data_IF_233243844454
#
_entry.id   IF_233243844454
#
_cell.length_a   1.000
_cell.length_b   1.000
_cell.length_c   1.000
_cell.angle_alpha   90.00
_cell.angle_beta   90.00
_cell.angle_gamma   90.00
#
_symmetry.space_group_name_H-M   'P 1'
#
loop_
_entity.id
_entity.type
_entity.pdbx_description
1 polymer ?
#
# COMPACT_ATOMS: atom_id res chain seq x y z
N UNK A 1 -65.44 -25.59 36.27
CA UNK A 1 -65.23 -25.65 37.89
C UNK A 1 -65.12 -23.69 38.33
N UNK A 2 -65.98 -22.70 38.41
CA UNK A 2 -65.89 -21.32 39.11
C UNK A 2 -64.40 -21.89 40.06
N UNK A 3 -63.10 -20.72 39.64
CA UNK A 3 -62.12 -20.88 40.70
C UNK A 3 -62.74 -20.10 41.55
N UNK A 4 -62.33 -20.01 43.40
CA UNK A 4 -62.64 -18.85 44.12
C UNK A 4 -62.23 -17.90 43.58
N UNK A 5 -62.39 -16.88 44.27
CA UNK A 5 -61.72 -15.64 44.57
C UNK A 5 -59.94 -15.91 45.59
N UNK A 6 -60.06 -16.72 46.20
CA UNK A 6 -58.59 -17.04 46.75
C UNK A 6 -57.50 -17.62 45.59
N UNK A 7 -58.25 -18.38 44.76
CA UNK A 7 -57.77 -18.90 43.65
C UNK A 7 -57.03 -18.29 42.56
N UNK A 8 -58.47 -17.34 42.68
CA UNK A 8 -57.76 -16.58 41.25
C UNK A 8 -56.73 -15.63 41.69
N UNK A 9 -56.44 -14.79 42.92
CA UNK A 9 -55.98 -14.20 43.31
C UNK A 9 -54.40 -14.94 43.32
N UNK A 10 -54.05 -16.30 43.81
CA UNK A 10 -52.90 -17.13 43.83
C UNK A 10 -51.93 -17.18 42.44
N UNK A 11 -53.21 -17.22 41.59
CA UNK A 11 -52.88 -17.87 40.53
C UNK A 11 -52.54 -15.96 39.37
N UNK A 12 -52.97 -15.12 39.76
CA UNK A 12 -52.54 -13.79 39.44
C UNK A 12 -51.42 -13.45 40.23
N UNK A 13 -50.91 -13.81 41.17
CA UNK A 13 -49.48 -13.37 41.94
C UNK A 13 -48.44 -14.75 41.40
N UNK A 14 -48.74 -15.78 41.06
CA UNK A 14 -47.84 -16.78 40.00
C UNK A 14 -47.48 -16.12 39.14
N UNK A 15 -48.29 -15.75 38.07
CA UNK A 15 -48.05 -14.84 36.48
C UNK A 15 -47.11 -13.63 37.25
N UNK A 16 -47.55 -12.37 37.97
CA UNK A 16 -47.09 -11.56 38.20
C UNK A 16 -45.02 -11.93 38.79
N UNK A 17 -45.42 -12.90 39.57
CA UNK A 17 -43.91 -13.95 39.84
C UNK A 17 -42.97 -13.89 38.58
N UNK A 18 -43.54 -15.34 38.31
CA UNK A 18 -43.04 -15.56 36.96
C UNK A 18 -42.75 -14.50 35.73
N UNK A 19 -43.53 -13.16 35.71
CA UNK A 19 -42.95 -12.42 34.58
C UNK A 19 -42.19 -11.39 34.76
N UNK A 20 -42.14 -11.18 36.49
CA UNK A 20 -40.90 -10.46 37.20
C UNK A 20 -39.52 -11.15 37.16
N UNK A 21 -39.23 -12.56 37.59
CA UNK A 21 -38.44 -13.29 37.61
C UNK A 21 -37.68 -13.45 35.66
N UNK A 22 -38.53 -13.85 34.43
CA UNK A 22 -38.64 -13.68 33.52
C UNK A 22 -37.78 -11.87 33.27
N UNK A 23 -38.18 -10.78 33.18
CA UNK A 23 -37.84 -9.65 33.04
C UNK A 23 -36.29 -9.45 34.09
N UNK A 24 -35.80 -10.04 35.08
CA UNK A 24 -34.85 -10.14 36.16
C UNK A 24 -34.09 -10.79 34.91
N UNK A 25 -34.13 -11.65 34.33
CA UNK A 25 -33.16 -12.43 33.63
C UNK A 25 -32.76 -12.20 32.29
N UNK A 26 -33.47 -10.90 31.90
CA UNK A 26 -33.54 -10.47 30.70
C UNK A 26 -32.43 -8.88 31.04
N UNK A 27 -32.30 -8.43 32.14
CA UNK A 27 -31.75 -7.63 33.00
C UNK A 27 -30.23 -7.92 33.63
N UNK A 28 -29.62 -8.96 33.42
CA UNK A 28 -28.45 -9.48 33.58
C UNK A 28 -27.95 -8.46 32.65
N UNK A 29 -26.67 -7.92 32.86
CA UNK A 29 -25.87 -6.93 32.09
C UNK A 29 -24.93 -8.18 31.44
N UNK A 30 -25.10 -8.39 30.27
CA UNK A 30 -24.37 -9.56 29.81
C UNK A 30 -23.14 -8.68 29.54
N UNK A 31 -22.56 -9.03 30.13
CA UNK A 31 -20.84 -9.21 30.47
C UNK A 31 -20.72 -10.18 29.97
N UNK A 32 -20.17 -9.61 27.98
CA UNK A 32 -19.51 -10.39 27.40
C UNK A 32 -18.46 -10.03 27.67
N UNK A 33 -17.28 -11.04 28.79
CA UNK A 33 -16.16 -10.23 28.35
C UNK A 33 -15.44 -9.53 27.29
N UNK A 34 -15.43 -8.46 27.36
CA UNK A 34 -14.55 -7.12 26.04
C UNK A 34 -13.50 -8.34 26.04
N UNK A 35 -12.97 -9.57 25.56
CA UNK A 35 -11.81 -9.80 24.73
C UNK A 35 -11.24 -8.88 23.95
N UNK A 36 -10.73 -7.28 24.56
CA UNK A 36 -9.48 -7.19 24.27
C UNK A 36 -8.67 -8.28 24.16
N UNK A 37 -7.73 -8.60 23.10
CA UNK A 37 -6.55 -9.48 22.45
C UNK A 37 -5.34 -8.37 23.23
N UNK A 38 -5.60 -8.29 24.90
CA UNK A 38 -4.42 -7.59 25.07
C UNK A 38 -3.02 -8.03 24.05
N UNK A 39 -2.34 -7.01 23.05
CA UNK A 39 -1.08 -7.96 22.64
C UNK A 39 0.34 -6.91 23.58
N UNK A 40 1.10 -7.66 24.37
CA UNK A 40 1.82 -6.77 24.75
C UNK A 40 2.84 -7.16 23.29
N UNK A 41 3.31 -5.17 23.91
CA UNK A 41 4.21 -4.46 22.83
C UNK A 41 5.41 -4.59 24.01
N UNK A 42 6.79 -5.10 23.43
CA UNK A 42 7.57 -4.76 24.50
C UNK A 42 8.84 -3.96 25.06
N UNK A 43 8.54 -2.78 23.51
CA UNK A 43 9.11 -1.65 24.20
C UNK A 43 8.12 -0.32 22.99
N UNK A 44 7.89 0.96 23.95
CA UNK A 44 7.29 2.05 23.34
C UNK A 44 7.91 3.13 22.93
N UNK A 45 8.06 3.67 22.21
CA UNK A 45 9.25 4.97 22.35
C UNK A 45 7.80 6.25 22.10
N UNK A 46 7.67 7.52 23.06
CA UNK A 46 7.15 8.80 22.40
C UNK A 46 8.01 9.33 22.10
N UNK A 47 7.69 9.90 20.27
CA UNK A 47 8.64 10.77 19.70
C UNK A 47 7.70 11.91 19.51
N UNK A 48 8.37 13.26 19.25
CA UNK A 48 7.85 14.27 19.09
C UNK A 48 8.31 14.96 17.61
N UNK A 49 7.93 16.24 16.75
CA UNK A 49 8.84 16.90 16.36
C UNK A 49 10.02 16.01 15.14
N UNK A 50 11.24 16.33 15.52
CA UNK A 50 12.10 15.91 14.62
C UNK A 50 13.00 14.60 14.82
N UNK A 51 12.16 13.90 16.27
CA UNK A 51 12.54 12.28 16.55
C UNK A 51 11.86 11.73 15.68
N UNK A 52 10.26 12.29 15.44
CA UNK A 52 9.50 11.43 14.89
C UNK A 52 9.44 11.67 13.35
N UNK A 53 10.05 12.80 12.82
CA UNK A 53 10.13 12.87 11.75
C UNK A 53 11.60 11.88 11.36
N UNK A 54 12.60 11.97 11.86
CA UNK A 54 13.75 10.91 11.46
C UNK A 54 13.68 9.56 11.39
N UNK A 55 12.71 8.82 12.69
CA UNK A 55 12.30 7.45 12.92
C UNK A 55 11.75 7.05 11.86
N UNK A 56 9.94 8.11 11.20
CA UNK A 56 9.15 7.61 10.00
C UNK A 56 10.04 7.77 9.14
N UNK A 57 10.87 8.62 8.61
CA UNK A 57 12.03 8.70 7.52
C UNK A 57 12.96 7.19 6.81
N UNK A 58 13.41 7.22 8.19
CA UNK A 58 14.01 5.80 8.22
C UNK A 58 13.39 4.25 8.24
N UNK A 59 12.58 4.33 8.98
CA UNK A 59 11.91 2.77 8.47
C UNK A 59 11.07 3.14 7.14
N UNK A 60 10.31 4.13 6.82
CA UNK A 60 9.87 3.84 5.42
C UNK A 60 11.01 3.88 4.33
N UNK A 61 12.36 4.20 4.55
CA UNK A 61 13.28 4.31 3.63
C UNK A 61 13.90 2.74 3.92
N UNK A 62 13.88 2.22 4.72
CA UNK A 62 14.33 0.57 4.85
C UNK A 62 13.40 -0.01 5.20
N UNK A 63 12.23 0.04 4.64
CA UNK A 63 10.94 -0.98 4.81
C UNK A 63 11.03 -1.98 3.12
N UNK A 64 10.96 -3.16 3.52
CA UNK A 64 10.71 -3.91 3.05
C UNK A 64 9.31 -4.76 2.39
N UNK A 65 8.34 -4.75 3.11
CA UNK A 65 7.50 -5.52 2.32
C UNK A 65 6.31 -4.47 2.65
N UNK A 66 5.90 -3.47 3.61
CA UNK A 66 4.59 -3.05 2.88
C UNK A 66 4.66 -1.33 3.62
N UNK A 67 3.98 -0.18 3.14
CA UNK A 67 4.04 0.76 3.97
C UNK A 67 2.48 1.00 3.85
N UNK A 68 2.10 1.25 4.56
CA UNK A 68 0.66 2.25 4.76
C UNK A 68 0.66 3.32 5.87
N UNK A 69 -0.28 4.67 4.84
CA UNK A 69 -0.23 6.09 5.97
C UNK A 69 -1.56 6.07 5.63
N UNK A 70 -2.03 6.39 6.83
CA UNK A 70 -3.64 7.00 7.26
C UNK A 70 -3.01 8.49 7.55
N UNK A 71 -3.06 9.52 6.65
CA UNK A 71 -2.57 10.53 7.13
C UNK A 71 -4.24 12.00 7.36
N UNK A 72 -4.51 12.46 8.03
CA UNK A 72 -5.34 13.37 7.98
C UNK A 72 -5.34 14.30 6.98
N UNK A 73 -4.20 15.05 7.44
CA UNK A 73 -3.57 16.25 6.24
C UNK A 73 -1.85 15.69 6.33
N UNK A 74 -1.54 15.61 4.80
CA UNK A 74 -0.11 16.17 4.23
C UNK A 74 -0.19 17.09 3.28
N UNK A 75 0.32 17.84 4.23
CA UNK A 75 0.27 19.27 3.89
C UNK A 75 2.14 19.90 3.00
N UNK A 76 2.52 19.38 2.06
CA UNK A 76 3.53 19.75 1.25
C UNK A 76 3.94 20.32 0.39
N UNK A 77 4.80 21.01 0.31
CA UNK A 77 5.30 22.49 -0.18
C UNK A 77 5.93 21.90 -1.55
N UNK A 78 6.54 22.41 -2.64
CA UNK A 78 7.59 22.85 -3.98
C UNK A 78 8.85 23.29 -3.29
N UNK A 79 9.24 22.03 -2.45
CA UNK A 79 10.69 22.30 -2.24
C UNK A 79 10.98 21.30 -1.54
N UNK A 80 12.41 20.61 -2.06
CA UNK A 80 12.85 19.11 -1.64
C UNK A 80 13.62 19.28 -0.21
N UNK A 81 13.59 20.45 0.40
CA UNK A 81 14.17 20.36 1.38
C UNK A 81 12.73 20.62 2.88
N UNK A 82 11.85 20.63 1.89
CA UNK A 82 10.65 20.17 2.91
C UNK A 82 10.50 18.85 3.67
N UNK A 83 10.40 18.78 5.18
CA UNK A 83 10.68 17.66 5.66
C UNK A 83 9.52 16.44 5.15
N UNK A 84 8.27 17.41 5.08
CA UNK A 84 7.23 16.35 3.99
C UNK A 84 7.56 16.06 2.86
N UNK A 85 7.48 16.71 1.38
CA UNK A 85 8.57 16.15 0.50
C UNK A 85 9.62 15.18 0.46
N UNK A 86 10.16 15.04 1.35
CA UNK A 86 11.10 14.62 2.12
C UNK A 86 10.69 13.10 2.01
N UNK A 87 9.67 12.68 2.98
CA UNK A 87 8.69 11.53 3.38
C UNK A 87 8.07 11.39 2.36
N UNK A 88 7.81 12.06 1.17
CA UNK A 88 6.91 11.20 0.17
C UNK A 88 7.97 10.96 -1.25
N UNK A 89 9.17 11.55 -1.32
CA UNK A 89 10.49 10.68 -2.45
C UNK A 89 10.96 9.50 -1.53
N UNK A 90 10.41 9.54 -0.23
CA UNK A 90 11.19 7.70 0.70
C UNK A 90 10.18 7.01 -0.13
N UNK A 91 8.45 7.53 0.24
CA UNK A 91 7.54 6.62 -0.27
C UNK A 91 7.52 5.88 -1.79
N UNK A 92 7.93 7.13 -2.39
CA UNK A 92 8.28 6.82 -3.82
C UNK A 92 9.35 5.83 -4.20
N UNK A 93 11.00 6.35 -3.46
CA UNK A 93 11.61 5.09 -3.63
C UNK A 93 11.61 4.01 -2.94
N UNK A 94 10.65 3.63 -2.26
CA UNK A 94 10.27 2.20 -1.30
C UNK A 94 9.12 1.62 -2.50
N UNK A 95 8.10 2.45 -2.80
CA UNK A 95 7.44 1.72 -4.21
C UNK A 95 7.85 1.39 -5.47
N UNK A 96 9.18 2.08 -5.53
CA UNK A 96 10.35 1.66 -6.60
C UNK A 96 10.71 0.61 -6.14
N UNK A 97 11.25 0.18 -5.21
CA UNK A 97 11.89 -0.56 -4.40
C UNK A 97 10.79 -1.51 -4.24
N UNK A 98 9.90 -2.05 -4.69
CA UNK A 98 8.57 -3.18 -4.62
C UNK A 98 7.88 -3.31 -3.33
N UNK A 99 8.44 -1.93 -2.36
CA UNK A 99 7.23 -1.81 -1.82
C UNK A 99 6.03 -1.77 -1.50
N UNK A 100 5.16 -2.68 -1.12
CA UNK A 100 3.56 -2.54 -1.12
C UNK A 100 3.12 -1.05 -0.28
N UNK A 101 3.01 0.54 -1.42
CA UNK A 101 2.73 1.88 -0.29
C UNK A 101 1.47 2.12 -0.62
N UNK A 102 0.65 2.32 0.14
CA UNK A 102 -0.25 2.56 0.19
C UNK A 102 -0.86 4.11 1.25
N UNK A 103 -1.37 4.75 0.99
CA UNK A 103 -1.85 6.54 1.54
C UNK A 103 -2.96 6.74 1.52
N UNK A 104 -4.04 6.45 2.28
CA UNK A 104 -5.17 7.39 2.49
C UNK A 104 -5.09 8.39 2.85
N UNK A 105 -6.08 9.98 2.88
CA UNK A 105 -5.91 10.89 3.16
C UNK A 105 -7.59 11.57 3.06
N UNK A 106 -7.71 11.76 3.65
CA UNK A 106 -9.49 12.45 3.98
C UNK A 106 -9.73 13.13 3.05
N UNK A 107 -10.68 13.11 2.26
CA UNK A 107 -11.34 13.59 1.22
C UNK A 107 -11.99 15.34 1.48
N UNK A 108 -12.34 15.07 2.88
CA UNK A 108 -13.07 16.82 3.17
C UNK A 108 -11.71 17.67 3.56
N UNK A 109 -11.07 17.18 3.34
CA UNK A 109 -9.63 18.00 3.54
C UNK A 109 -8.69 18.56 2.30
N UNK A 110 -9.05 17.75 1.30
CA UNK A 110 -8.45 17.70 -0.30
C UNK A 110 -7.45 18.96 -0.52
N UNK A 111 -8.04 20.11 -0.41
CA UNK A 111 -7.61 21.56 -0.38
C UNK A 111 -5.86 21.45 0.32
N UNK A 112 -6.05 20.80 1.63
CA UNK A 112 -4.87 21.15 2.01
C UNK A 112 -3.52 19.98 1.63
N UNK A 113 -4.47 18.71 0.57
CA UNK A 113 -3.77 16.96 0.61
C UNK A 113 -3.67 17.27 -0.67
N UNK A 114 -4.23 18.48 -1.75
CA UNK A 114 -4.02 18.24 -3.08
C UNK A 114 -2.72 18.07 -3.71
N UNK A 115 -1.54 19.21 -3.28
CA UNK A 115 -0.66 19.10 -4.12
C UNK A 115 0.67 17.31 -3.67
N UNK A 116 -0.05 17.47 -2.34
CA UNK A 116 1.03 15.69 -1.84
C UNK A 116 -0.09 14.58 -2.71
N UNK A 117 -0.92 14.73 -2.54
CA UNK A 117 -2.05 13.46 -3.50
C UNK A 117 -1.61 13.65 -5.12
N UNK A 118 -1.49 14.77 -5.46
CA UNK A 118 -0.68 14.83 -6.88
C UNK A 118 0.68 14.54 -6.99
N UNK A 119 1.72 14.63 -6.49
CA UNK A 119 2.69 14.26 -5.92
C UNK A 119 3.05 12.50 -5.98
N UNK A 120 2.24 12.11 -4.88
CA UNK A 120 2.04 10.30 -4.96
C UNK A 120 1.32 10.08 -6.02
N UNK A 121 0.42 10.48 -6.52
CA UNK A 121 -0.44 9.72 -8.15
C UNK A 121 0.64 9.71 -8.83
N UNK A 122 1.47 11.24 -9.33
CA UNK A 122 2.49 10.70 -10.30
C UNK A 122 3.26 9.76 -10.12
N UNK A 123 3.69 9.32 -8.95
CA UNK A 123 4.94 8.26 -8.46
C UNK A 123 4.54 6.95 -9.04
N UNK A 124 3.24 6.55 -9.01
CA UNK A 124 2.45 5.41 -8.59
C UNK A 124 1.79 5.07 -7.71
N UNK A 125 2.04 5.73 -6.26
CA UNK A 125 1.96 4.79 -5.51
C UNK A 125 0.34 5.30 -5.09
N UNK A 126 0.12 4.21 -4.49
CA UNK A 126 -1.69 3.63 -4.65
C UNK A 126 -1.88 4.85 -3.16
N UNK A 127 -2.49 5.97 -4.07
CA UNK A 127 -3.10 6.91 -3.30
C UNK A 127 -4.23 7.12 -3.31
N UNK A 128 -5.55 7.04 -2.12
CA UNK A 128 -6.93 8.07 -2.03
C UNK A 128 -7.16 8.80 -0.94
N UNK A 129 -8.45 9.03 -1.40
CA UNK A 129 -8.85 9.82 -0.59
C UNK A 129 -10.28 8.93 0.37
N UNK A 130 -10.02 9.31 1.22
CA UNK A 130 -11.41 8.49 2.38
C UNK A 130 -12.49 9.53 2.05
N UNK A 131 -13.49 8.73 1.11
CA UNK A 131 -15.41 9.43 1.04
C UNK A 131 -16.14 9.31 1.94
N UNK A 132 -15.67 8.36 2.87
CA UNK A 132 -16.79 7.94 3.76
C UNK A 132 -17.16 9.09 4.95
N UNK A 133 -18.70 8.51 5.54
CA UNK A 133 -19.21 9.71 6.23
C UNK A 133 -18.41 9.96 7.32
N UNK A 134 -17.43 9.90 7.39
CA UNK A 134 -16.49 9.32 8.67
C UNK A 134 -15.07 10.07 8.45
N UNK A 135 -14.38 11.14 9.67
CA UNK A 135 -13.73 11.78 9.30
C UNK A 135 -12.51 11.11 9.81
N UNK A 136 -11.47 10.25 8.21
CA UNK A 136 -10.19 9.93 8.95
C UNK A 136 -9.58 11.20 9.39
N UNK A 137 -9.39 11.06 11.05
CA UNK A 137 -8.60 11.54 12.00
C UNK A 137 -7.11 10.99 12.36
N UNK A 138 -6.74 9.78 11.84
CA UNK A 138 -5.55 9.58 11.92
C UNK A 138 -4.32 9.88 11.62
N UNK A 139 -3.57 9.58 12.29
CA UNK A 139 -1.59 9.76 12.25
C UNK A 139 -1.12 8.70 12.24
N UNK A 140 -1.41 7.53 10.92
CA UNK A 140 -1.19 6.34 11.72
C UNK A 140 0.01 5.71 9.98
N UNK A 141 0.99 5.41 10.50
CA UNK A 141 2.47 5.28 9.61
C UNK A 141 2.66 3.49 10.49
N UNK A 142 2.51 2.84 8.89
CA UNK A 142 2.89 1.09 9.45
C UNK A 142 4.13 0.94 8.50
N UNK A 143 5.14 0.69 9.15
CA UNK A 143 6.43 0.30 7.76
C UNK A 143 6.80 -0.93 8.24
N UNK A 144 6.25 -2.29 7.67
CA UNK A 144 6.67 -3.92 7.81
C UNK A 144 5.79 -3.87 9.00
N UNK A 145 6.52 -4.25 10.45
CA UNK A 145 6.83 -4.31 11.65
C UNK A 145 6.20 -3.25 12.50
N UNK A 146 6.81 -2.10 11.91
CA UNK A 146 7.27 -0.66 12.77
C UNK A 146 5.92 -0.02 12.50
N UNK A 147 5.25 0.01 13.89
CA UNK A 147 3.72 1.32 14.09
C UNK A 147 4.20 2.02 14.37
N UNK A 148 3.88 3.95 13.54
CA UNK A 148 3.87 4.98 14.41
C UNK A 148 2.09 5.62 14.14
N UNK A 149 2.06 5.85 15.64
CA UNK A 149 0.13 6.07 16.14
C UNK A 149 0.89 7.34 17.01
N UNK A 150 -0.02 9.07 16.56
CA UNK A 150 -0.04 9.76 17.47
C UNK A 150 -0.81 10.72 16.41
N UNK A 151 -0.46 12.21 17.44
CA UNK A 151 -1.33 13.37 17.09
C UNK A 151 -0.50 14.41 15.81
N UNK A 152 0.67 13.98 15.12
CA UNK A 152 1.26 14.17 14.23
C UNK A 152 0.84 14.34 12.65
N UNK A 153 0.55 15.27 12.38
CA UNK A 153 0.28 15.52 10.61
C UNK A 153 1.57 15.90 10.26
N UNK A 154 1.36 15.08 8.77
CA UNK A 154 2.75 15.90 8.33
C UNK A 154 2.32 17.19 7.48
N UNK A 155 3.00 17.97 8.05
CA UNK A 155 3.16 19.56 8.28
C UNK A 155 4.64 19.64 8.30
N UNK A 156 5.64 20.98 7.91
CA UNK A 156 6.63 21.31 7.77
C UNK A 156 6.84 21.53 10.27
N UNK A 157 5.86 22.04 10.39
CA UNK A 157 5.82 22.87 11.76
C UNK A 157 5.64 21.34 12.60
N UNK A 158 4.63 20.49 12.24
CA UNK A 158 5.06 19.30 13.18
C UNK A 158 6.02 18.49 13.31
N UNK A 159 6.67 18.54 12.02
CA UNK A 159 7.90 17.77 11.68
C UNK A 159 9.24 18.33 12.11
N UNK A 160 9.13 19.87 12.60
CA UNK A 160 10.37 20.41 13.12
C UNK A 160 10.29 20.80 14.49
N UNK A 161 9.16 20.38 15.26
CA UNK A 161 8.89 20.75 16.58
C UNK A 161 7.72 21.62 17.02
N UNK A 162 7.75 22.73 16.15
CA UNK A 162 6.69 23.63 16.45
C UNK A 162 5.51 23.71 16.70
N UNK A 163 5.06 22.31 16.84
CA UNK A 163 3.47 21.90 17.39
C UNK A 163 4.13 20.92 18.82
N UNK A 164 3.66 21.12 19.60
CA UNK A 164 3.39 19.90 20.72
C UNK A 164 2.56 19.16 20.30
N UNK A 165 3.16 18.07 19.74
CA UNK A 165 2.44 16.39 19.90
C UNK A 165 3.40 15.77 20.00
N UNK A 166 2.59 14.25 20.08
CA UNK A 166 2.85 12.85 20.76
C UNK A 166 3.08 11.98 19.52
N UNK A 167 4.05 11.35 19.63
CA UNK A 167 3.66 9.84 18.54
C UNK A 167 4.31 8.74 18.95
N UNK A 168 3.64 7.80 19.38
CA UNK A 168 4.29 6.36 19.77
C UNK A 168 4.54 5.84 18.16
N UNK A 169 5.89 5.13 19.10
CA UNK A 169 6.46 4.04 17.76
C UNK A 169 6.68 2.71 18.51
N UNK A 170 6.32 1.75 18.38
CA UNK A 170 6.62 -0.01 18.18
C UNK A 170 6.91 -0.82 17.43
N UNK A 171 7.21 -1.90 17.95
CA UNK A 171 7.99 -2.70 16.49
C UNK A 171 6.57 -3.96 17.33
N UNK A 172 5.99 -4.35 16.21
CA UNK A 172 4.70 -5.81 16.47
C UNK A 172 4.01 -6.17 15.55
N UNK A 173 4.65 -7.40 14.80
CA UNK A 173 3.92 -8.13 13.82
C UNK A 173 2.67 -7.85 13.64
N UNK A 174 2.00 -8.27 15.28
CA UNK A 174 0.52 -8.73 15.04
C UNK A 174 -0.09 -7.30 15.22
N UNK A 175 0.19 -6.38 15.85
CA UNK A 175 -0.69 -5.07 15.80
C UNK A 175 -0.47 -4.46 14.23
N UNK A 176 0.88 -4.66 13.53
CA UNK A 176 0.98 -3.59 12.56
C UNK A 176 0.04 -4.72 11.52
N UNK A 177 -0.16 -6.12 11.38
CA UNK A 177 -0.94 -6.70 10.77
C UNK A 177 -2.42 -5.97 10.64
N UNK A 178 -2.79 -6.06 11.81
CA UNK A 178 -3.99 -6.28 12.39
C UNK A 178 -4.57 -4.76 11.77
N UNK A 179 -3.22 -3.56 12.12
CA UNK A 179 -3.90 -2.31 11.08
C UNK A 179 -3.84 -2.35 10.04
N UNK A 180 -2.72 -3.08 9.31
CA UNK A 180 -2.62 -3.26 7.87
C UNK A 180 -3.71 -3.90 7.51
N UNK A 181 -4.69 -4.64 7.67
CA UNK A 181 -5.57 -5.26 7.46
C UNK A 181 -6.84 -4.33 6.73
N UNK A 182 -7.09 -2.96 8.01
CA UNK A 182 -7.92 -2.10 7.46
C UNK A 182 -7.75 -1.60 6.23
N UNK A 183 -6.50 -1.80 5.34
CA UNK A 183 -6.92 -1.08 4.08
C UNK A 183 -7.66 -1.42 2.99
N UNK A 184 -8.44 -2.65 3.20
CA UNK A 184 -9.61 -3.21 2.55
C UNK A 184 -11.12 -2.58 2.59
N UNK A 185 -11.14 -1.79 3.54
CA UNK A 185 -11.89 -0.22 3.47
C UNK A 185 -11.97 0.87 2.61
N UNK A 186 -10.08 0.83 2.15
CA UNK A 186 -10.16 1.85 1.13
C UNK A 186 -9.98 1.50 -0.43
N UNK A 187 -9.11 0.30 -0.01
CA UNK A 187 -8.76 -0.37 -1.25
C UNK A 187 -9.52 -1.98 -1.44
N UNK A 188 -10.66 -2.03 -2.12
CA UNK A 188 -11.31 -3.15 -2.21
C UNK A 188 -10.62 -4.69 -2.74
N UNK A 189 -10.54 -5.40 -2.01
CA UNK A 189 -10.18 -6.85 -2.31
C UNK A 189 -10.42 -6.96 -3.80
N UNK A 190 -11.45 -6.59 -4.53
CA UNK A 190 -11.64 -6.83 -5.85
C UNK A 190 -10.68 -5.92 -7.06
N UNK A 191 -10.41 -4.73 -6.11
CA UNK A 191 -9.63 -3.70 -6.88
C UNK A 191 -8.48 -4.38 -6.81
N UNK A 192 -7.99 -4.89 -5.44
CA UNK A 192 -6.18 -5.27 -5.64
C UNK A 192 -6.25 -6.55 -6.09
N UNK A 193 -6.66 -6.96 -6.49
CA UNK A 193 -7.15 -8.31 -7.40
C UNK A 193 -7.41 -7.99 -8.67
N UNK A 194 -7.49 -7.06 -8.94
CA UNK A 194 -7.58 -6.63 -10.11
C UNK A 194 -6.50 -5.80 -11.26
N UNK A 195 -5.93 -4.98 -9.66
CA UNK A 195 -4.40 -4.30 -10.17
C UNK A 195 -3.18 -5.34 -10.36
N UNK A 196 -3.11 -6.68 -9.56
CA UNK A 196 -2.73 -7.77 -9.78
C UNK A 196 -2.63 -8.57 -11.12
N UNK A 197 -3.67 -8.61 -11.79
CA UNK A 197 -4.11 -8.88 -12.99
C UNK A 197 -3.84 -7.98 -13.73
N UNK A 198 -4.12 -6.93 -13.79
CA UNK A 198 -3.62 -5.92 -14.58
C UNK A 198 -1.66 -5.75 -15.18
N UNK A 199 -1.27 -5.89 -13.53
CA UNK A 199 0.36 -6.37 -14.10
C UNK A 199 0.77 -7.81 -14.31
N UNK A 200 0.42 -8.73 -14.50
CA UNK A 200 0.06 -10.22 -15.42
C UNK A 200 -0.32 -9.82 -16.59
N UNK A 201 -1.08 -9.25 -16.88
CA UNK A 201 -1.81 -8.58 -18.52
C UNK A 201 -0.42 -7.72 -18.56
N UNK A 202 0.18 -6.53 -18.24
CA UNK A 202 0.81 -5.98 -18.61
C UNK A 202 2.88 -6.32 -19.04
N UNK A 203 2.75 -7.61 -18.32
CA UNK A 203 4.53 -8.18 -18.39
C UNK A 203 3.99 -9.33 -18.89
N UNK A 204 3.21 -9.55 -19.79
CA UNK A 204 2.55 -10.60 -20.11
C UNK A 204 3.20 -10.07 -21.62
N UNK A 205 2.16 -9.01 -21.96
CA UNK A 205 2.62 -8.48 -23.50
C UNK A 205 3.35 -7.75 -23.80
N UNK A 206 4.45 -7.52 -22.48
CA UNK A 206 5.78 -7.23 -22.44
C UNK A 206 6.73 -8.04 -23.24
N UNK A 207 6.49 -8.98 -22.80
CA UNK A 207 6.99 -10.64 -23.14
C UNK A 207 6.73 -11.32 -24.95
N UNK A 208 6.03 -11.31 -24.53
CA UNK A 208 5.11 -10.96 -25.94
C UNK A 208 5.65 -10.05 -27.28
N UNK A 209 5.66 -9.02 -27.05
CA UNK A 209 6.59 -8.18 -27.89
C UNK A 209 7.94 -8.82 -27.61
N UNK A 210 8.96 -8.67 -26.83
CA UNK A 210 10.08 -8.95 -26.89
C UNK A 210 10.33 -10.27 -27.46
N UNK A 211 9.16 -11.36 -27.58
CA UNK A 211 9.37 -12.83 -28.57
C UNK A 211 9.24 -12.35 -30.27
N UNK A 212 8.38 -11.29 -30.42
CA UNK A 212 7.96 -11.01 -31.79
C UNK A 212 8.74 -10.42 -32.80
N UNK A 213 8.62 -9.99 -33.61
CA UNK A 213 9.98 -9.87 -34.81
C UNK A 213 10.23 -8.33 -34.26
N UNK A 214 9.28 -7.34 -33.84
CA UNK A 214 9.48 -6.18 -33.06
C UNK A 214 10.35 -5.96 -32.48
N UNK A 215 10.55 -7.12 -31.32
CA UNK A 215 11.87 -7.32 -30.20
C UNK A 215 13.33 -7.82 -30.72
N UNK A 216 12.56 -7.78 -32.66
CA UNK A 216 14.20 -8.27 -33.04
C UNK A 216 15.74 -7.77 -32.47
N UNK A 217 15.54 -6.19 -32.86
CA UNK A 217 16.60 -5.63 -32.35
C UNK A 217 17.08 -5.84 -30.52
N UNK A 218 16.21 -5.35 -30.17
CA UNK A 218 16.82 -5.49 -28.33
C UNK A 218 17.15 -6.72 -28.42
N UNK A 219 17.13 -8.50 -28.39
CA UNK A 219 17.33 -9.54 -28.68
C UNK A 219 18.78 -9.43 -29.26
N UNK A 220 19.34 -8.79 -29.97
CA UNK A 220 20.44 -8.77 -30.65
C UNK A 220 21.67 -7.66 -29.91
N UNK A 221 20.89 -6.51 -29.47
CA UNK A 221 21.13 -5.82 -28.73
C UNK A 221 21.75 -6.27 -27.07
N UNK A 222 20.74 -7.44 -26.24
CA UNK A 222 20.92 -7.98 -25.46
C UNK A 222 22.48 -9.35 -25.22
N UNK A 223 22.04 -10.09 -26.87
CA UNK A 223 22.66 -11.00 -26.86
C UNK A 223 24.80 -10.15 -26.88
N UNK A 224 24.90 -9.18 -27.67
CA UNK A 224 25.85 -8.17 -28.05
C UNK A 224 26.88 -7.86 -26.76
N UNK A 225 26.00 -7.62 -25.58
CA UNK A 225 25.87 -6.99 -23.52
C UNK A 225 26.49 -8.72 -23.30
N UNK A 226 26.24 -10.33 -23.88
CA UNK A 226 26.78 -11.00 -23.59
C UNK A 226 25.72 -11.96 -22.33
N UNK A 227 24.16 -11.28 -23.01
CA UNK A 227 22.91 -11.94 -22.07
C UNK A 227 22.55 -12.92 -23.35
N UNK A 228 22.31 -13.92 -22.35
CA UNK A 228 21.23 -15.15 -22.92
C UNK A 228 19.87 -14.25 -23.57
N UNK A 229 19.52 -14.04 -24.09
CA UNK A 229 18.39 -13.39 -24.69
C UNK A 229 17.13 -14.59 -24.93
N UNK A 230 16.81 -15.67 -25.11
CA UNK A 230 16.07 -16.82 -24.87
C UNK A 230 15.91 -17.03 -23.52
N UNK A 231 17.25 -17.08 -22.95
CA UNK A 231 16.57 -17.69 -21.34
C UNK A 231 15.58 -16.19 -20.58
N UNK A 232 16.39 -15.10 -20.99
CA UNK A 232 16.00 -13.62 -20.15
C UNK A 232 14.60 -13.89 -20.55
N UNK A 233 13.95 -13.87 -21.64
CA UNK A 233 12.85 -13.72 -22.33
C UNK A 233 11.82 -15.42 -21.64
N UNK A 234 12.54 -16.39 -21.32
CA UNK A 234 12.08 -17.90 -20.66
C UNK A 234 12.05 -17.12 -19.49
N UNK A 235 12.25 -16.40 -18.76
CA UNK A 235 12.38 -15.96 -17.33
C UNK A 235 11.40 -14.81 -17.24
N UNK A 236 10.77 -14.18 -18.52
CA UNK A 236 9.75 -13.56 -18.05
C UNK A 236 10.12 -12.10 -18.89
N UNK A 237 11.08 -11.89 -19.03
CA UNK A 237 11.85 -10.59 -19.70
C UNK A 237 10.53 -9.58 -20.86
N UNK A 238 10.52 -8.56 -20.62
CA UNK A 238 9.94 -8.45 -21.87
C UNK A 238 10.44 -7.03 -21.91
N UNK A 239 9.74 -6.16 -23.05
CA UNK A 239 10.34 -4.73 -23.60
C UNK A 239 9.11 -4.15 -24.42
N UNK A 240 9.11 -2.74 -23.84
CA UNK A 240 8.00 -1.88 -24.47
C UNK A 240 8.33 -0.92 -25.66
N UNK A 241 7.57 -1.60 -26.41
CA UNK A 241 7.78 -0.88 -27.75
C UNK A 241 8.34 1.25 -27.62
N UNK A 242 8.77 1.68 -28.93
CA UNK A 242 8.91 3.09 -28.70
C UNK A 242 6.97 4.01 -28.54
N UNK A 243 6.58 3.14 -29.43
CA UNK A 243 4.72 3.41 -29.75
C UNK A 243 4.24 3.10 -28.18
N UNK A 244 4.28 3.71 -27.03
CA UNK A 244 3.72 3.37 -25.41
C UNK A 244 2.24 3.61 -25.50
N UNK A 245 1.94 4.62 -26.16
CA UNK A 245 0.52 4.84 -26.03
C UNK A 245 -0.39 3.35 -26.71
N UNK A 246 0.14 3.51 -28.03
CA UNK A 246 -0.68 1.70 -28.78
C UNK A 246 -0.23 0.88 -27.56
N UNK A 247 0.72 0.46 -27.10
CA UNK A 247 1.12 -0.70 -26.28
C UNK A 247 0.50 -0.56 -24.95
N UNK A 248 -0.25 0.71 -24.27
CA UNK A 248 -1.10 1.01 -23.22
C UNK A 248 -2.51 0.64 -23.59
N UNK A 249 -3.01 1.13 -24.60
CA UNK A 249 -4.50 0.59 -25.25
C UNK A 249 -4.45 -0.84 -25.52
N UNK A 250 -3.71 -1.85 -25.92
CA UNK A 250 -3.46 -2.94 -26.14
C UNK A 250 -4.15 -3.64 -24.40
N UNK A 251 -3.04 -3.34 -23.77
CA UNK A 251 -2.85 -3.67 -21.95
C UNK A 251 -4.20 -3.87 -21.76
N UNK A 252 -4.50 -2.04 -21.82
CA UNK A 252 -6.07 -1.72 -20.93
C UNK A 252 -7.29 -3.16 -21.93
N UNK A 253 -7.26 -2.98 -23.11
CA UNK A 253 -8.34 -3.73 -23.84
C UNK A 253 -8.24 -5.47 -23.19
N UNK A 254 -7.18 -5.79 -23.22
CA UNK A 254 -7.20 -7.16 -22.77
C UNK A 254 -7.44 -6.99 -20.86
N UNK A 255 -7.56 -5.94 -20.43
CA UNK A 255 -8.25 -6.02 -19.24
C UNK A 255 -9.45 -5.60 -19.06
N UNK A 256 -10.30 -5.39 -20.43
CA UNK A 256 -11.62 -5.20 -20.31
C UNK A 256 -12.20 -4.02 -19.97
N UNK A 257 -11.35 -2.66 -20.04
CA UNK A 257 -11.36 -1.40 -19.62
C UNK A 257 -10.39 -0.16 -20.79
N UNK A 258 -11.25 0.97 -20.58
CA UNK A 258 -10.67 1.66 -21.82
C UNK A 258 -9.72 2.44 -21.13
N UNK A 259 -9.82 2.97 -20.30
CA UNK A 259 -8.57 3.81 -18.87
C UNK A 259 -8.43 3.37 -17.91
N UNK A 260 -7.77 4.28 -17.07
CA UNK A 260 -7.29 4.06 -15.53
C UNK A 260 -5.84 3.52 -15.61
N UNK A 261 -4.88 3.84 -16.49
CA UNK A 261 -3.67 2.79 -16.69
C UNK A 261 -2.95 2.96 -15.04
N UNK A 262 -2.78 4.34 -14.74
CA UNK A 262 -2.50 4.51 -12.99
C UNK A 262 -3.11 4.47 -11.85
N UNK A 263 -4.34 4.07 -12.23
CA UNK A 263 -5.11 3.33 -11.02
C UNK A 263 -5.01 1.92 -10.63
N UNK A 264 -4.88 1.35 -12.30
CA UNK A 264 -4.64 -0.18 -12.02
C UNK A 264 -2.92 -0.27 -11.68
N UNK A 265 -1.93 0.59 -11.17
CA UNK A 265 -1.11 0.09 -10.73
C UNK A 265 0.52 -0.27 -11.45
N UNK A 266 0.24 0.64 -12.88
CA UNK A 266 0.73 0.25 -13.97
C UNK A 266 1.73 1.55 -14.13
N UNK A 267 3.08 1.22 -14.41
CA UNK A 267 4.34 2.62 -14.61
C UNK A 267 3.90 2.96 -15.78
N UNK A 268 4.63 4.21 -15.49
CA UNK A 268 4.83 5.13 -16.24
C UNK A 268 5.81 5.55 -16.55
N UNK A 269 6.46 6.14 -17.87
CA UNK A 269 7.06 6.49 -18.54
C UNK A 269 8.24 5.67 -19.16
N UNK A 270 7.70 4.30 -19.75
CA UNK A 270 7.96 3.10 -19.89
C UNK A 270 8.64 2.84 -21.40
N UNK A 271 8.26 3.58 -22.59
CA UNK A 271 8.63 3.28 -23.67
C UNK A 271 10.59 3.23 -23.61
N UNK A 272 11.04 1.86 -24.44
CA UNK A 272 11.68 1.76 -25.02
C UNK A 272 12.76 0.88 -23.37
N UNK A 273 11.70 0.61 -22.19
CA UNK A 273 12.28 -0.21 -21.04
C UNK A 273 12.33 -1.74 -21.22
N UNK A 274 13.22 -2.42 -20.65
CA UNK A 274 12.71 -3.80 -20.21
C UNK A 274 11.99 -4.03 -19.43
N UNK A 275 11.10 -4.73 -19.07
CA UNK A 275 10.54 -5.10 -18.31
C UNK A 275 10.56 -6.67 -17.66
N UNK A 276 11.02 -6.87 -16.42
CA UNK A 276 11.39 -7.76 -15.58
C UNK A 276 10.57 -8.58 -15.19
N UNK A 277 10.27 -10.00 -14.57
CA UNK A 277 10.04 -10.39 -13.64
C UNK A 277 10.69 -9.68 -12.11
N UNK A 278 9.92 -8.87 -11.29
CA UNK A 278 10.44 -8.22 -9.68
C UNK A 278 10.09 -9.24 -8.99
N UNK A 279 10.22 -8.55 -7.61
CA UNK A 279 9.75 -9.17 -6.07
C UNK A 279 8.45 -8.61 -6.06
N UNK A 280 7.72 -9.82 -5.51
CA UNK A 280 6.49 -9.12 -4.90
C UNK A 280 5.56 -9.16 -6.31
N UNK A 281 5.84 -9.84 -7.25
CA UNK A 281 4.90 -9.36 -8.24
C UNK A 281 5.07 -7.91 -8.98
N UNK A 282 5.78 -6.89 -8.30
CA UNK A 282 6.09 -5.80 -8.75
C UNK A 282 6.86 -6.10 -10.01
N UNK A 283 6.97 -5.44 -11.08
CA UNK A 283 7.86 -5.77 -12.44
C UNK A 283 9.18 -4.39 -12.04
N UNK A 284 10.08 -5.22 -12.47
CA UNK A 284 11.35 -4.25 -12.64
C UNK A 284 11.98 -3.43 -14.07
N UNK A 285 11.73 -2.34 -13.81
CA UNK A 285 12.17 -1.16 -15.06
C UNK A 285 13.85 -0.52 -15.21
N UNK A 286 14.01 -1.38 -16.37
CA UNK A 286 15.82 -1.45 -16.93
C UNK A 286 15.50 -0.60 -17.80
N UNK A 287 16.17 0.65 -18.38
CA UNK A 287 17.21 1.16 -19.24
C UNK A 287 18.37 0.47 -19.43
N UNK A 288 18.14 -0.70 -20.78
CA UNK A 288 19.21 -1.49 -21.04
C UNK A 288 20.20 -0.95 -22.10
N UNK A 289 19.73 0.48 -22.39
CA UNK A 289 21.17 1.30 -22.92
C UNK A 289 21.84 2.21 -22.57
N UNK A 290 21.01 2.60 -21.28
CA UNK A 290 22.36 2.88 -20.47
C UNK A 290 22.64 2.01 -19.28
N UNK A 291 22.09 0.71 -19.05
CA UNK A 291 22.60 -0.10 -18.09
C UNK A 291 21.99 0.21 -16.90
N UNK A 292 20.54 0.64 -16.82
CA UNK A 292 20.83 1.74 -15.25
C UNK A 292 19.17 0.54 -14.59
N UNK A 293 18.88 0.47 -13.71
CA UNK A 293 18.21 0.35 -13.03
C UNK A 293 17.12 1.55 -12.81
N UNK A 294 15.71 1.61 -13.22
CA UNK A 294 15.24 2.55 -13.10
C UNK A 294 14.15 2.69 -12.08
N UNK A 295 13.47 1.27 -11.93
CA UNK A 295 12.46 0.82 -10.77
C UNK A 295 12.37 -0.65 -10.35
N UNK A 296 11.73 -0.93 -9.67
CA UNK A 296 11.54 -2.43 -9.12
C UNK A 296 12.93 -2.86 -8.48
N UNK A 297 12.89 -4.02 -8.25
CA UNK A 297 13.99 -5.40 -7.59
C UNK A 297 13.44 -6.23 -8.97
N UNK A 298 14.92 -6.52 -8.86
CA UNK A 298 15.10 -7.79 -9.99
C UNK A 298 15.16 -9.44 -8.86
N UNK A 299 14.47 -10.05 -9.81
CA UNK A 299 14.35 -11.16 -9.06
C UNK A 299 15.68 -11.92 -8.64
N UNK A 300 16.37 -12.41 -7.61
CA UNK A 300 17.79 -12.77 -7.42
C UNK A 300 17.18 -14.28 -7.65
N UNK A 301 18.33 -15.27 -7.83
CA UNK A 301 17.69 -16.43 -7.71
C UNK A 301 17.77 -17.36 -9.10
N UNK A 302 17.44 -16.20 -10.52
CA UNK A 302 17.45 -16.85 -11.47
C UNK A 302 18.98 -16.20 -12.50
N UNK A 303 19.56 -17.28 -12.79
CA UNK A 303 20.94 -17.34 -13.60
C UNK A 303 20.90 -16.01 -14.95
N UNK A 304 19.92 -16.22 -15.04
CA UNK A 304 19.68 -14.84 -16.44
C UNK A 304 19.45 -13.56 -15.95
N UNK A 305 18.98 -13.37 -15.06
CA UNK A 305 18.15 -11.94 -14.46
C UNK A 305 19.18 -11.81 -13.09
N UNK A 306 19.84 -12.58 -12.90
CA UNK A 306 21.42 -12.59 -12.25
C UNK A 306 22.36 -11.73 -13.06
N UNK A 307 22.70 -12.67 -14.03
CA UNK A 307 23.48 -11.87 -15.43
C UNK A 307 23.28 -10.55 -15.25
N UNK A 308 22.08 -10.24 -15.81
CA UNK A 308 21.54 -8.66 -16.33
C UNK A 308 22.04 -8.11 -15.18
N UNK A 309 21.27 -8.36 -13.87
CA UNK A 309 21.74 -7.63 -12.94
C UNK A 309 23.19 -7.41 -12.18
N UNK A 310 24.11 -8.40 -12.54
CA UNK A 310 25.50 -7.65 -12.51
C UNK A 310 26.33 -7.28 -13.65
N UNK A 311 25.60 -7.12 -14.74
CA UNK A 311 25.54 -5.86 -15.54
C UNK A 311 25.30 -4.13 -15.30
N UNK A 312 23.99 -4.09 -14.36
CA UNK A 312 23.65 -3.13 -14.18
C UNK A 312 24.72 -2.36 -13.19
N UNK A 313 24.85 -3.29 -11.58
CA UNK A 313 25.76 -2.68 -11.34
C UNK A 313 27.71 -2.66 -11.30
N UNK A 314 28.06 -2.91 -12.78
CA UNK A 314 29.01 -2.69 -13.37
C UNK A 314 28.82 -1.19 -13.72
N UNK A 315 27.86 -0.53 -13.78
CA UNK A 315 27.80 0.67 -14.16
C UNK A 315 27.69 1.95 -13.27
N UNK A 316 27.53 1.74 -12.02
CA UNK A 316 28.02 2.65 -11.01
C UNK A 316 28.76 2.76 -10.83
#
# INVERSE_FOLDING_TARGET
MNLSFKQKNVIRLFFLFTFFVLISATLLPFNLPIRSSAVNVEEVNILNGSEYFNKVRDAIANAKERILVYMFIISAEENSMHPVHQLIEELKRADLNGVDVMVVMDERFKLKNEYAYSLLKKTGVKVRYDATQRILHSKLVIADNTVFIGSANWSAIALSGGNAEATAVFDNPQVAENLYSTRIDFFDQSELSAMHKAIEVFTSEANAILKSEAGGKVRRDLTALGLNSDELISSGVGWIPSDEEEFKKIVLSKLGVSSGWTRWGLPSNIRGRLILPGEKGIPAIVDYENMKLESGKIITHNPALDALSQRLNATE
#
